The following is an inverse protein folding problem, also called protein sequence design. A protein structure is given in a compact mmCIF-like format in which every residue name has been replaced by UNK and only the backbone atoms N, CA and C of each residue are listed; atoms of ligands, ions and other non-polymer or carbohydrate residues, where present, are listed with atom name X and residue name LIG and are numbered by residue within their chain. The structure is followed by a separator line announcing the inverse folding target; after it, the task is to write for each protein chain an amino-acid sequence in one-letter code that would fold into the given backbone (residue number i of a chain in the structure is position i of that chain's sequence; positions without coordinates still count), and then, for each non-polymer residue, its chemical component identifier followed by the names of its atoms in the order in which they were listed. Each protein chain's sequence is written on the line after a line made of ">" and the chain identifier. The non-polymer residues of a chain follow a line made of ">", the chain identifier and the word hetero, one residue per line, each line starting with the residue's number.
data_IF_245161313768
#
_entry.id   IF_245161313768
#
_cell.length_a   1.000
_cell.length_b   1.000
_cell.length_c   1.000
_cell.angle_alpha   90.00
_cell.angle_beta   90.00
_cell.angle_gamma   90.00
#
_symmetry.space_group_name_H-M   'P 1'
#
loop_
_entity.id
_entity.type
_entity.pdbx_description
1 polymer ?
#
# COMPACT_ATOMS: atom_id res chain seq x y z
N UNK A 1 -22.81 -3.77 1.24
CA UNK A 1 -22.59 -3.47 2.84
C UNK A 1 -21.32 -1.98 3.52
N UNK A 2 -20.51 -2.31 2.90
CA UNK A 2 -19.59 -1.29 3.21
C UNK A 2 -19.66 -0.07 2.54
N UNK A 3 -19.74 0.00 1.36
CA UNK A 3 -20.64 1.41 0.92
C UNK A 3 -21.82 2.25 1.20
N UNK A 4 -23.03 1.22 2.07
CA UNK A 4 -23.64 2.14 2.36
C UNK A 4 -23.23 2.45 3.74
N UNK A 5 -22.67 2.27 4.47
CA UNK A 5 -22.18 2.46 5.76
C UNK A 5 -20.92 2.92 5.44
N UNK A 6 -20.52 3.67 4.63
CA UNK A 6 -19.54 4.75 4.88
C UNK A 6 -20.11 6.27 4.01
N UNK A 7 -21.28 5.83 3.84
CA UNK A 7 -22.50 6.83 2.76
C UNK A 7 -22.92 7.27 4.32
N UNK A 8 -23.72 6.64 4.65
CA UNK A 8 -24.51 6.84 6.12
C UNK A 8 -23.78 7.75 7.13
N UNK A 9 -22.38 7.50 7.26
CA UNK A 9 -21.73 7.90 8.33
C UNK A 9 -20.51 8.74 7.82
N UNK A 10 -20.67 9.70 6.53
CA UNK A 10 -20.21 10.54 5.96
C UNK A 10 -18.81 10.42 5.69
N UNK A 11 -18.39 9.56 5.49
CA UNK A 11 -16.84 8.96 5.69
C UNK A 11 -15.81 9.81 4.87
N UNK A 12 -15.29 10.28 5.07
CA UNK A 12 -13.85 11.12 4.52
C UNK A 12 -12.92 10.40 3.53
N UNK A 13 -12.48 9.43 4.02
CA UNK A 13 -11.38 8.21 3.94
C UNK A 13 -12.13 6.97 3.82
N UNK A 14 -11.55 5.92 2.85
CA UNK A 14 -12.63 4.83 2.89
C UNK A 14 -11.28 3.58 2.70
N UNK A 15 -10.82 2.98 3.28
CA UNK A 15 -9.81 2.35 2.92
C UNK A 15 -10.53 0.40 3.37
N UNK A 16 -10.05 -0.41 2.22
CA UNK A 16 -10.25 -1.02 1.93
C UNK A 16 -8.96 -2.49 1.39
N UNK A 17 -9.00 -3.83 1.35
CA UNK A 17 -7.61 -4.29 0.39
C UNK A 17 -8.35 -4.50 -1.05
N UNK A 18 -7.57 -3.88 -2.08
CA UNK A 18 -7.36 -4.33 -3.20
C UNK A 18 -8.09 -5.04 -3.53
N UNK A 19 -8.33 -6.48 -3.06
CA UNK A 19 -9.25 -7.48 -3.59
C UNK A 19 -11.04 -6.88 -3.58
N UNK A 20 -11.41 -6.06 -2.39
CA UNK A 20 -12.89 -5.72 -2.45
C UNK A 20 -12.59 -4.86 -3.30
N UNK A 21 -11.81 -3.82 -3.89
CA UNK A 21 -12.17 -3.03 -5.08
C UNK A 21 -12.35 -3.61 -5.91
N UNK A 22 -11.59 -5.26 -6.21
CA UNK A 22 -11.54 -5.28 -7.41
C UNK A 22 -13.07 -6.82 -7.45
N UNK A 23 -13.28 -6.83 -6.58
CA UNK A 23 -14.97 -7.68 -6.80
C UNK A 23 -16.09 -6.77 -6.72
N UNK A 24 -15.47 -5.60 -6.29
CA UNK A 24 -16.81 -4.87 -6.57
C UNK A 24 -16.78 -4.43 -7.93
N UNK A 25 -15.82 -3.63 -8.46
CA UNK A 25 -16.05 -3.90 -10.41
C UNK A 25 -16.38 -5.19 -10.97
N UNK A 26 -15.49 -6.24 -10.78
CA UNK A 26 -16.02 -7.21 -11.30
C UNK A 26 -18.22 -7.52 -10.84
N UNK A 27 -18.68 -6.88 -9.89
CA UNK A 27 -19.48 -7.30 -9.75
C UNK A 27 -20.54 -6.31 -10.09
N UNK A 28 -19.85 -5.41 -10.52
CA UNK A 28 -20.59 -4.26 -11.58
C UNK A 28 -21.39 -3.48 -10.34
N UNK A 29 -20.86 -3.06 -9.69
CA UNK A 29 -21.03 -1.99 -8.01
C UNK A 29 -21.54 -0.64 -8.62
N UNK A 30 -22.61 0.21 -8.41
CA UNK A 30 -23.01 1.22 -8.89
C UNK A 30 -22.48 2.17 -7.62
N UNK A 31 -21.58 3.07 -7.57
CA UNK A 31 -21.39 3.77 -5.97
C UNK A 31 -22.51 5.09 -6.33
N UNK A 32 -23.41 5.24 -7.50
CA UNK A 32 -24.36 6.46 -7.20
C UNK A 32 -25.49 5.79 -6.68
N UNK A 33 -25.55 4.82 -6.13
CA UNK A 33 -26.64 4.86 -5.32
C UNK A 33 -26.48 5.16 -3.75
N UNK A 34 -25.29 5.74 -3.42
CA UNK A 34 -24.79 6.23 -1.93
C UNK A 34 -24.33 7.36 -2.42
N UNK A 35 -25.41 8.28 -2.12
CA UNK A 35 -24.93 9.90 -3.14
C UNK A 35 -24.16 10.60 -1.82
N UNK A 36 -23.89 10.30 -0.52
CA UNK A 36 -23.08 10.41 0.41
C UNK A 36 -21.66 10.26 0.03
N UNK A 37 -21.22 9.28 -0.55
CA UNK A 37 -20.10 9.36 -0.97
C UNK A 37 -19.22 10.33 -1.68
N UNK A 38 -19.88 11.87 -2.12
CA UNK A 38 -19.88 12.60 -2.21
C UNK A 38 -18.37 13.12 -1.66
N UNK A 39 -18.65 12.98 -0.39
CA UNK A 39 -17.43 13.37 0.96
C UNK A 39 -16.76 12.99 0.83
N UNK A 40 -16.25 11.69 0.19
CA UNK A 40 -14.68 11.04 0.16
C UNK A 40 -14.24 11.48 -0.52
N UNK A 41 -12.88 11.80 -0.01
CA UNK A 41 -11.49 12.54 -0.40
C UNK A 41 -10.50 11.24 -0.69
N UNK A 42 -10.32 10.51 -0.56
CA UNK A 42 -9.33 9.39 -0.14
C UNK A 42 -9.95 7.98 -0.32
N UNK A 43 -9.43 7.16 -1.38
CA UNK A 43 -9.46 5.82 -1.15
C UNK A 43 -8.18 4.74 -0.85
N UNK A 44 -8.20 4.14 -0.18
CA UNK A 44 -6.83 3.92 0.59
C UNK A 44 -6.97 1.66 0.43
N UNK A 45 -5.82 1.80 -0.06
CA UNK A 45 -5.81 0.15 -0.80
C UNK A 45 -4.27 -0.58 -0.06
N UNK A 46 -4.00 -1.73 0.66
CA UNK A 46 -3.10 -2.53 1.23
C UNK A 46 -3.56 -3.95 0.43
N UNK A 47 -2.37 -4.88 1.08
CA UNK A 47 -2.98 -6.27 1.49
C UNK A 47 -2.31 -7.09 0.00
N UNK A 48 -2.49 -5.88 -1.45
CA UNK A 48 -1.89 -7.02 -2.40
C UNK A 48 -1.93 -5.75 -3.59
N UNK A 49 -1.55 -5.79 -4.72
CA UNK A 49 -1.36 -4.73 -5.74
C UNK A 49 -2.46 -3.87 -5.97
N UNK A 50 -2.98 -3.05 -6.14
CA UNK A 50 -4.10 -2.44 -6.90
C UNK A 50 -3.80 -2.21 -8.40
N UNK A 51 -4.53 -3.13 -9.20
CA UNK A 51 -4.62 -2.80 -10.97
C UNK A 51 -4.94 -1.79 -11.25
N UNK A 52 -4.17 -1.19 -11.78
CA UNK A 52 -4.82 0.39 -12.94
C UNK A 52 -6.44 0.07 -13.01
N UNK A 53 -6.82 -1.05 -14.05
CA UNK A 53 -8.24 -0.84 -14.28
C UNK A 53 -9.18 -0.88 -13.10
N UNK A 54 -8.84 -1.23 -12.07
CA UNK A 54 -9.72 -1.61 -10.78
C UNK A 54 -9.64 0.32 -10.19
N UNK A 55 -8.40 0.67 -10.15
CA UNK A 55 -8.35 2.23 -9.36
C UNK A 55 -9.08 2.98 -10.58
N UNK A 56 -8.52 2.92 -11.58
CA UNK A 56 -9.97 3.33 -12.73
C UNK A 56 -11.22 3.54 -12.57
N UNK A 57 -11.48 2.46 -12.39
CA UNK A 57 -12.95 1.92 -12.12
C UNK A 57 -13.43 2.89 -10.63
N UNK A 58 -12.91 2.80 -9.92
CA UNK A 58 -13.25 3.42 -8.31
C UNK A 58 -12.96 4.84 -8.48
N UNK A 59 -12.15 5.44 -9.38
CA UNK A 59 -11.97 6.79 -9.73
C UNK A 59 -13.32 7.58 -10.47
N UNK A 60 -13.74 6.67 -11.28
CA UNK A 60 -14.92 6.86 -12.59
C UNK A 60 -15.72 6.72 -11.83
N UNK A 61 -16.14 6.05 -10.75
CA UNK A 61 -17.79 5.86 -9.57
C UNK A 61 -17.54 7.25 -9.31
N UNK A 62 -16.57 7.87 -8.39
CA UNK A 62 -16.71 8.73 -7.88
C UNK A 62 -17.19 10.13 -8.33
N UNK A 63 -15.92 10.17 -9.44
CA UNK A 63 -16.26 11.60 -10.53
C UNK A 63 -17.93 11.47 -10.76
N UNK A 64 -18.23 10.30 -11.08
CA UNK A 64 -19.80 10.29 -11.44
C UNK A 64 -20.74 11.04 -10.33
N UNK A 65 -20.15 10.88 -8.98
CA UNK A 65 -20.76 11.56 -7.60
C UNK A 65 -20.17 13.37 -7.08
N UNK A 66 -19.56 13.62 -8.38
CA UNK A 66 -19.03 15.19 -8.09
C UNK A 66 -17.46 15.16 -7.26
N UNK A 67 -16.63 14.02 -7.25
CA UNK A 67 -15.63 13.64 -6.94
C UNK A 67 -14.50 14.08 -7.61
N UNK A 68 -14.10 15.06 -8.28
CA UNK A 68 -13.03 14.92 -9.44
C UNK A 68 -12.02 14.32 -9.15
N UNK A 69 -11.22 14.86 -7.83
CA UNK A 69 -10.15 14.55 -7.69
C UNK A 69 -10.03 13.34 -6.40
N UNK A 70 -10.21 11.94 -6.87
CA UNK A 70 -9.95 11.31 -5.82
C UNK A 70 -8.72 11.20 -5.33
N UNK A 71 -7.99 10.65 -4.36
CA UNK A 71 -6.84 10.44 -4.08
C UNK A 71 -6.72 8.75 -3.70
N UNK A 72 -5.69 8.00 -4.22
CA UNK A 72 -5.63 6.69 -3.61
C UNK A 72 -4.31 6.71 -2.89
N UNK A 73 -4.38 6.50 -2.00
CA UNK A 73 -3.22 6.05 -1.10
C UNK A 73 -3.00 4.52 -0.98
N UNK A 74 -2.66 3.97 -1.97
CA UNK A 74 -2.06 2.91 -2.06
C UNK A 74 -0.33 2.68 -1.10
N UNK A 75 -0.79 1.60 -0.15
CA UNK A 75 0.30 1.70 1.06
C UNK A 75 1.29 -0.15 0.63
N UNK A 76 2.18 -0.47 1.01
CA UNK A 76 2.62 -1.66 0.97
C UNK A 76 3.27 -1.05 2.64
N UNK A 77 3.34 -2.49 3.48
CA UNK A 77 3.53 -2.45 4.97
C UNK A 77 3.83 -4.20 5.37
N UNK A 78 3.37 -4.34 6.77
CA UNK A 78 3.36 -5.41 7.18
C UNK A 78 3.27 -4.84 8.74
N UNK A 79 2.19 -6.05 9.24
CA UNK A 79 2.13 -6.25 10.70
C UNK A 79 3.18 -6.66 11.75
N UNK A 80 3.77 -7.24 11.57
CA UNK A 80 4.79 -7.10 11.91
C UNK A 80 5.80 -6.03 11.94
N UNK A 81 6.09 -5.13 10.92
CA UNK A 81 6.56 -3.69 10.69
C UNK A 81 5.88 -3.07 11.41
N UNK A 82 4.26 -2.90 11.64
CA UNK A 82 3.85 -2.17 12.21
C UNK A 82 3.84 -0.86 12.00
N UNK A 83 3.68 -0.78 10.58
CA UNK A 83 3.74 0.62 9.25
C UNK A 83 3.73 0.34 7.62
N UNK A 84 4.10 1.05 7.36
CA UNK A 84 4.04 0.88 5.97
C UNK A 84 5.52 1.36 5.42
N UNK A 85 6.01 0.92 3.96
CA UNK A 85 7.17 1.16 3.85
C UNK A 85 6.93 2.20 2.73
N UNK A 86 6.26 1.84 1.85
CA UNK A 86 5.89 2.83 0.88
C UNK A 86 4.57 3.23 1.14
N UNK A 87 3.56 4.50 0.37
CA UNK A 87 3.10 5.30 0.74
C UNK A 87 2.37 5.45 -0.65
N UNK A 88 1.67 7.30 -0.08
CA UNK A 88 0.88 8.07 -0.62
C UNK A 88 1.49 9.20 -0.14
N UNK A 89 1.36 10.43 -0.70
CA UNK A 89 1.45 11.81 -0.72
C UNK A 89 0.40 12.51 -1.21
N UNK A 90 -0.51 13.20 -0.74
CA UNK A 90 -1.38 13.81 -1.61
C UNK A 90 -0.85 15.20 -2.85
N UNK A 91 0.03 15.94 -2.47
CA UNK A 91 1.20 16.28 -3.29
C UNK A 91 1.64 16.45 -4.71
N UNK A 92 1.99 14.74 -4.68
CA UNK A 92 2.69 14.05 -5.93
C UNK A 92 1.68 13.46 -7.06
N UNK A 93 1.96 13.19 -8.13
CA UNK A 93 0.85 12.72 -9.26
C UNK A 93 0.73 11.54 -8.91
N UNK A 94 -0.15 11.01 -9.04
CA UNK A 94 -0.62 9.99 -9.21
C UNK A 94 -0.43 8.64 -10.41
N UNK A 95 0.13 7.83 -10.46
CA UNK A 95 -0.12 7.09 -11.93
C UNK A 95 -0.57 5.70 -11.29
N UNK A 96 -2.38 5.43 -11.98
CA UNK A 96 -2.58 4.52 -11.50
C UNK A 96 -2.02 2.90 -11.90
N UNK A 97 -2.12 2.22 -10.87
CA UNK A 97 -1.76 0.84 -10.51
C UNK A 97 -0.25 1.01 -10.01
N UNK A 98 0.57 2.22 -9.40
CA UNK A 98 1.57 2.44 -8.84
C UNK A 98 1.09 2.88 -7.63
N UNK A 99 2.17 2.48 -6.65
CA UNK A 99 2.14 3.64 -5.22
C UNK A 99 3.21 4.67 -5.43
N UNK A 100 2.91 5.99 -4.53
CA UNK A 100 3.44 7.40 -5.05
C UNK A 100 5.17 7.23 -4.33
N UNK A 101 5.62 7.19 -3.47
CA UNK A 101 6.68 7.53 -2.88
C UNK A 101 7.27 6.91 -1.35
N UNK A 102 8.25 6.32 -1.03
CA UNK A 102 8.77 5.94 0.56
C UNK A 102 7.85 6.47 1.40
N UNK A 103 7.29 5.70 2.29
CA UNK A 103 7.14 6.59 3.54
C UNK A 103 8.48 7.04 4.13
N UNK A 104 8.24 8.31 4.76
CA UNK A 104 9.28 9.09 5.57
C UNK A 104 10.23 8.16 6.68
N UNK A 105 11.35 8.44 6.58
CA UNK A 105 11.86 7.49 7.68
C UNK A 105 12.39 6.33 7.18
N UNK A 106 11.59 5.87 6.03
CA UNK A 106 11.89 4.06 5.13
C UNK A 106 12.86 4.46 4.63
N UNK A 107 14.11 3.91 4.61
CA UNK A 107 15.95 3.72 3.53
C UNK A 107 15.41 2.35 3.16
N UNK A 108 13.60 2.48 2.06
CA UNK A 108 13.61 1.36 1.22
C UNK A 108 14.44 1.35 -0.31
N UNK A 109 14.75 0.18 -0.76
CA UNK A 109 14.93 -0.56 -1.97
C UNK A 109 15.01 -1.25 -2.16
N UNK A 110 15.01 -1.49 -3.76
CA UNK A 110 14.99 -2.94 -4.53
C UNK A 110 15.87 -3.09 -4.40
N UNK A 111 16.21 -4.39 -4.22
CA UNK A 111 17.88 -5.25 -4.39
C UNK A 111 17.32 -6.52 -5.08
N UNK A 112 18.25 -6.79 -5.91
CA UNK A 112 18.88 -7.88 -7.35
C UNK A 112 19.24 -9.08 -6.26
N UNK A 113 19.67 -10.10 -6.21
CA UNK A 113 19.89 -11.50 -6.07
C UNK A 113 21.20 -11.51 -5.66
N UNK A 114 22.54 -10.27 -5.64
CA UNK A 114 23.88 -10.00 -5.55
C UNK A 114 23.51 -9.07 -4.18
N UNK A 115 22.44 -8.72 -3.99
CA UNK A 115 22.23 -7.95 -2.31
C UNK A 115 22.50 -5.79 -2.92
N UNK A 116 22.65 -6.01 -4.00
CA UNK A 116 22.49 -4.62 -4.82
C UNK A 116 21.43 -3.91 -5.22
N UNK A 117 21.54 -3.07 -4.86
CA UNK A 117 20.04 -1.75 -5.13
C UNK A 117 19.85 -1.44 -6.39
N UNK A 118 18.96 -1.92 -6.95
CA UNK A 118 18.42 -1.06 -8.66
C UNK A 118 17.61 -0.58 -8.71
N UNK A 119 17.06 0.05 -9.83
CA UNK A 119 16.28 0.93 -10.43
C UNK A 119 15.82 0.65 -11.75
N UNK A 120 14.39 0.84 -12.01
CA UNK A 120 13.65 0.21 -13.46
C UNK A 120 13.49 -1.33 -13.31
N UNK A 121 14.21 -2.07 -12.40
CA UNK A 121 14.25 -3.70 -12.45
C UNK A 121 13.45 -3.97 -11.13
N UNK A 122 13.42 -5.23 -11.49
CA UNK A 122 12.17 -6.07 -9.97
C UNK A 122 13.63 -6.57 -8.86
N UNK A 123 13.17 -6.48 -7.97
CA UNK A 123 13.69 -6.67 -6.80
C UNK A 123 13.19 -6.82 -5.13
N UNK A 124 13.54 -7.75 -4.48
CA UNK A 124 13.73 -7.83 -3.18
C UNK A 124 13.29 -6.60 -2.41
N UNK A 125 12.34 -6.21 -1.75
CA UNK A 125 11.76 -5.11 -0.66
C UNK A 125 12.68 -4.98 0.24
N UNK A 126 13.63 -4.15 0.73
CA UNK A 126 14.31 -4.47 1.80
C UNK A 126 14.35 -2.89 2.40
N UNK A 127 14.58 -2.77 3.63
CA UNK A 127 14.27 -1.24 3.99
C UNK A 127 16.11 -1.76 5.07
N UNK A 128 17.16 -0.75 4.47
CA UNK A 128 18.01 -0.63 4.74
C UNK A 128 18.73 -0.63 6.18
N UNK A 129 17.66 0.51 6.53
CA UNK A 129 17.80 1.15 8.35
C UNK A 129 16.76 0.94 8.77
N UNK A 130 16.82 0.72 10.49
CA UNK A 130 16.12 0.25 11.33
C UNK A 130 15.22 1.85 11.47
N UNK A 131 13.67 1.58 11.93
CA UNK A 131 12.42 2.46 11.79
C UNK A 131 12.16 2.21 13.41
N UNK A 132 11.50 3.20 14.18
CA UNK A 132 10.80 3.55 15.47
C UNK A 132 9.92 1.92 15.35
N UNK A 133 9.10 2.02 14.44
CA UNK A 133 7.98 0.61 14.38
C UNK A 133 8.61 -0.61 14.50
N UNK A 134 9.62 -0.94 13.91
CA UNK A 134 10.09 -2.25 13.38
C UNK A 134 10.22 -3.20 15.03
N UNK A 135 9.71 -4.28 15.34
CA UNK A 135 10.06 -4.94 16.76
C UNK A 135 11.29 -5.55 16.80
N UNK A 136 11.57 -5.28 18.28
CA UNK A 136 12.42 -5.75 18.69
C UNK A 136 12.29 -7.51 18.62
N UNK A 137 11.60 -8.02 18.85
CA UNK A 137 11.55 -9.34 19.31
C UNK A 137 10.25 -9.75 19.26
N UNK A 138 9.90 -11.28 18.74
CA UNK A 138 8.57 -11.65 18.44
C UNK A 138 8.15 -12.42 20.13
N UNK A 139 7.47 -12.35 20.45
CA UNK A 139 6.72 -13.19 21.69
C UNK A 139 7.00 -14.40 21.47
N UNK A 140 7.18 -15.08 22.87
CA UNK A 140 7.88 -16.51 22.83
C UNK A 140 8.77 -16.73 21.86
N UNK A 141 9.92 -16.16 21.34
CA UNK A 141 10.76 -16.54 20.48
C UNK A 141 12.06 -16.35 20.94
N UNK A 142 12.60 -17.62 21.87
CA UNK A 142 13.79 -17.70 22.72
C UNK A 142 14.91 -17.48 21.83
N UNK A 143 15.77 -16.31 22.03
CA UNK A 143 16.82 -16.04 21.46
C UNK A 143 16.89 -15.52 19.30
N UNK A 144 15.43 -14.82 19.78
CA UNK A 144 14.59 -14.31 18.59
C UNK A 144 15.18 -14.98 17.22
N UNK A 145 14.91 -16.08 17.26
CA UNK A 145 15.06 -17.26 16.03
C UNK A 145 14.51 -17.07 14.87
N UNK A 146 12.94 -17.28 15.45
CA UNK A 146 12.02 -16.37 14.32
C UNK A 146 11.89 -15.43 13.58
N UNK A 147 12.32 -14.53 14.33
CA UNK A 147 12.48 -13.01 14.36
C UNK A 147 13.54 -13.10 13.06
N UNK A 148 14.79 -13.37 13.32
CA UNK A 148 16.21 -13.48 12.87
C UNK A 148 15.92 -14.30 11.06
N UNK A 149 15.26 -14.99 11.63
CA UNK A 149 15.03 -16.14 10.41
C UNK A 149 14.23 -15.55 9.40
N UNK A 150 13.09 -14.63 9.74
CA UNK A 150 11.97 -14.22 8.84
C UNK A 150 12.59 -12.69 8.41
N UNK A 151 13.13 -12.35 9.05
CA UNK A 151 13.65 -10.84 7.70
C UNK A 151 15.05 -10.67 7.80
N UNK A 152 16.28 -11.56 8.90
CA UNK A 152 17.50 -11.15 8.46
C UNK A 152 18.66 -12.27 7.82
N UNK A 153 17.74 -13.73 7.64
CA UNK A 153 18.32 -14.58 6.87
C UNK A 153 19.24 -14.28 5.80
N UNK A 154 18.43 -13.54 4.59
CA UNK A 154 19.07 -13.52 3.50
C UNK A 154 20.36 -12.19 3.45
N UNK A 155 19.90 -11.20 4.34
CA UNK A 155 20.31 -10.10 4.44
C UNK A 155 21.13 -9.76 5.68
N UNK A 156 21.87 -9.84 6.59
CA UNK A 156 21.99 -10.22 7.74
C UNK A 156 22.04 -8.35 7.88
N UNK A 157 21.25 -7.85 9.03
CA UNK A 157 21.16 -6.63 9.36
C UNK A 157 20.46 -5.98 8.74
N UNK A 158 19.85 -6.33 7.60
CA UNK A 158 18.84 -5.73 6.53
C UNK A 158 17.74 -6.00 7.41
N UNK A 159 16.22 -5.49 7.11
CA UNK A 159 15.12 -6.00 6.77
C UNK A 159 14.75 -6.49 5.88
N UNK A 160 14.29 -8.36 5.53
CA UNK A 160 13.82 -8.24 3.83
C UNK A 160 12.31 -8.39 3.91
N UNK A 161 11.58 -7.72 3.12
CA UNK A 161 10.48 -8.09 3.50
C UNK A 161 9.88 -9.09 2.83
N UNK A 162 10.24 -9.93 1.73
CA UNK A 162 9.54 -10.99 1.13
C UNK A 162 8.16 -10.41 0.03
N UNK A 163 8.87 -9.74 -0.25
CA UNK A 163 7.88 -9.04 -1.65
C UNK A 163 8.77 -8.45 -2.75
N UNK A 164 7.93 -8.37 -3.83
CA UNK A 164 8.88 -7.64 -4.76
C UNK A 164 8.70 -6.24 -5.20
N UNK A 165 9.55 -5.32 -5.40
CA UNK A 165 9.72 -4.02 -5.53
C UNK A 165 10.25 -3.49 -6.92
N UNK A 166 9.41 -2.76 -7.85
CA UNK A 166 10.22 -2.06 -8.94
C UNK A 166 10.27 -0.64 -8.33
N UNK A 167 11.01 0.27 -8.24
CA UNK A 167 11.45 1.65 -8.06
C UNK A 167 11.44 2.25 -9.49
N UNK A 168 10.69 3.03 -9.62
CA UNK A 168 11.17 3.77 -11.35
C UNK A 168 11.97 4.31 -11.18
N UNK A 169 12.26 5.28 -12.10
CA UNK A 169 13.24 6.27 -12.37
C UNK A 169 13.48 7.47 -11.70
N UNK A 170 11.81 7.92 -11.41
CA UNK A 170 11.45 9.12 -10.79
C UNK A 170 11.17 8.85 -9.66
N UNK A 171 11.38 7.47 -8.81
CA UNK A 171 11.57 7.31 -7.03
C UNK A 171 10.60 6.60 -6.94
#
# INVERSE_FOLDING_TARGET
>A
VLWRFADELGVTFFGAGAAFFANCMKAGVDLSRWPGLKRVRALGTTGSPLSEDVQRWGTRQLQRLGVPDIWWCNISGGTDFAGAFIGGNRELPQVPGEMQCRMLGCAVEAWNEQGQPVIGEVGELVCTRPIPSMPLYFWNDEGNQRYLSSYFDMYPGVWRHGDWLRITPEG
#
